data_IF_152666434614
#
_entry.id   IF_152666434614
#
_cell.length_a   1.000
_cell.length_b   1.000
_cell.length_c   1.000
_cell.angle_alpha   90.00
_cell.angle_beta   90.00
_cell.angle_gamma   90.00
#
_symmetry.space_group_name_H-M   'P 1'
#
loop_
_entity.id
_entity.type
_entity.pdbx_description
1 polymer ?
#
# COMPACT_ATOMS: atom_id res chain seq x y z
N UNK A 1 -22.77 -14.93 -3.05
CA UNK A 1 -21.60 -15.63 -2.33
C UNK A 1 -21.09 -14.59 -1.45
N UNK A 2 -21.08 -14.77 -0.12
CA UNK A 2 -20.43 -13.60 0.41
C UNK A 2 -18.62 -14.33 0.14
N UNK A 3 -18.35 -12.79 -0.26
CA UNK A 3 -17.40 -12.81 -0.27
C UNK A 3 -16.10 -12.29 0.49
N UNK A 4 -15.68 -13.57 1.21
CA UNK A 4 -14.74 -13.43 2.96
C UNK A 4 -13.24 -12.84 1.99
N UNK A 5 -13.05 -11.89 2.82
CA UNK A 5 -12.23 -10.89 2.78
C UNK A 5 -10.98 -10.43 4.32
N UNK A 6 -10.01 -10.84 4.86
CA UNK A 6 -9.54 -10.60 5.77
C UNK A 6 -8.79 -9.57 5.90
N UNK A 7 -8.81 -8.55 6.64
CA UNK A 7 -7.56 -7.53 6.97
C UNK A 7 -6.69 -8.09 7.72
N UNK A 8 -5.45 -7.46 7.42
CA UNK A 8 -4.54 -7.70 8.75
C UNK A 8 -3.58 -6.57 8.38
N UNK A 9 -3.24 -5.83 9.71
CA UNK A 9 -3.06 -4.81 10.24
C UNK A 9 -1.26 -5.00 11.23
N UNK A 10 -0.42 -5.00 10.25
CA UNK A 10 0.79 -4.98 10.58
C UNK A 10 1.12 -3.29 11.12
N UNK A 11 2.12 -3.54 11.98
CA UNK A 11 2.62 -2.51 12.82
C UNK A 11 2.18 -1.96 14.34
N UNK A 12 2.68 -1.18 14.94
CA UNK A 12 2.98 -0.91 16.49
C UNK A 12 2.93 0.70 16.59
N UNK A 13 1.89 1.02 17.58
CA UNK A 13 1.56 2.46 18.33
C UNK A 13 0.69 2.62 19.51
N UNK A 14 0.70 3.75 19.79
CA UNK A 14 -0.26 3.45 20.75
C UNK A 14 -1.61 3.06 20.35
N UNK A 15 -2.22 3.28 19.15
CA UNK A 15 -3.52 3.17 18.73
C UNK A 15 -3.71 1.22 19.10
N UNK A 16 -2.67 0.71 18.98
CA UNK A 16 -2.65 -0.74 18.77
C UNK A 16 -3.74 -1.25 19.84
N UNK A 17 -3.47 -1.40 20.52
CA UNK A 17 -4.42 -1.99 22.03
C UNK A 17 -5.83 -1.28 21.97
N UNK A 18 -5.85 0.07 21.60
CA UNK A 18 -7.38 0.45 21.14
C UNK A 18 -7.71 -0.11 20.03
N UNK A 19 -7.27 -0.43 18.92
CA UNK A 19 -7.91 -0.98 17.83
C UNK A 19 -8.10 -2.62 18.43
N UNK A 20 -7.25 -3.14 18.81
CA UNK A 20 -7.42 -4.86 19.15
C UNK A 20 -8.46 -4.85 20.38
N UNK A 21 -9.20 -3.96 21.15
CA UNK A 21 -10.34 -4.10 21.75
C UNK A 21 -11.28 -3.55 21.02
N UNK A 22 -11.50 -3.15 20.17
CA UNK A 22 -12.82 -2.60 19.06
C UNK A 22 -12.68 -4.23 18.44
N UNK A 23 -11.76 -4.34 17.78
CA UNK A 23 -11.82 -6.14 16.93
C UNK A 23 -12.74 -7.08 18.10
N UNK A 24 -12.11 -7.09 19.37
CA UNK A 24 -12.68 -8.08 19.87
C UNK A 24 -14.02 -7.84 20.50
N UNK A 25 -14.29 -6.53 20.38
CA UNK A 25 -15.72 -6.27 21.19
C UNK A 25 -17.02 -6.34 19.77
N UNK A 26 -16.51 -6.28 18.78
CA UNK A 26 -17.02 -6.01 17.31
C UNK A 26 -17.31 -7.70 16.84
N UNK A 27 -18.08 -8.22 16.64
CA UNK A 27 -18.33 -9.87 15.84
C UNK A 27 -17.49 -9.55 14.05
N UNK A 28 -18.28 -8.92 13.79
CA UNK A 28 -17.95 -8.91 12.60
C UNK A 28 -16.45 -8.14 12.28
N UNK A 29 -15.80 -7.18 13.13
CA UNK A 29 -14.62 -7.53 13.22
C UNK A 29 -13.54 -8.22 13.54
N UNK A 30 -14.20 -8.81 15.03
CA UNK A 30 -12.93 -10.14 15.14
C UNK A 30 -12.91 -11.20 13.79
N UNK A 31 -13.58 -11.35 13.16
CA UNK A 31 -13.63 -12.75 11.89
C UNK A 31 -12.84 -12.07 11.08
N UNK A 32 -12.84 -11.26 10.68
CA UNK A 32 -12.05 -10.21 9.68
C UNK A 32 -10.77 -9.08 9.90
N UNK A 33 -10.59 -8.95 10.89
CA UNK A 33 -9.38 -8.39 11.76
C UNK A 33 -8.56 -8.66 11.97
N UNK A 34 -7.15 -8.56 12.16
CA UNK A 34 -6.20 -9.05 12.36
C UNK A 34 -5.06 -8.38 12.74
N UNK A 35 -5.35 -7.77 14.10
CA UNK A 35 -3.73 -6.80 14.78
C UNK A 35 -2.69 -7.80 14.80
N UNK A 36 -1.97 -7.45 14.29
CA UNK A 36 -0.78 -8.09 14.36
C UNK A 36 0.61 -7.67 15.07
N UNK A 37 0.34 -6.80 15.31
CA UNK A 37 1.24 -5.96 15.91
C UNK A 37 2.62 -5.38 15.16
N UNK A 38 4.10 -5.43 15.71
CA UNK A 38 5.47 -5.48 14.91
C UNK A 38 5.62 -6.59 14.76
N UNK A 39 5.78 -6.76 13.30
CA UNK A 39 6.68 -7.90 12.85
C UNK A 39 7.61 -8.02 12.71
N UNK A 40 8.76 -9.02 12.63
CA UNK A 40 10.02 -9.03 12.19
C UNK A 40 10.19 -8.24 10.42
N UNK A 41 11.24 -7.49 9.78
CA UNK A 41 11.17 -7.21 8.44
C UNK A 41 11.51 -8.71 7.73
N UNK A 42 11.89 -9.63 8.12
CA UNK A 42 12.57 -10.92 7.33
C UNK A 42 11.41 -11.65 7.15
N UNK A 43 9.75 -11.58 7.78
CA UNK A 43 8.51 -12.11 7.76
C UNK A 43 7.57 -11.49 7.22
N UNK A 44 7.94 -10.01 6.74
CA UNK A 44 7.27 -9.40 5.90
C UNK A 44 6.76 -9.87 5.12
N UNK A 45 7.89 -10.72 4.13
CA UNK A 45 8.34 -11.28 2.29
C UNK A 45 6.69 -12.33 2.74
N UNK A 46 5.92 -12.89 3.52
CA UNK A 46 5.46 -14.13 3.83
C UNK A 46 3.76 -13.30 3.81
N UNK A 47 3.94 -11.99 4.76
CA UNK A 47 2.49 -10.80 4.73
C UNK A 47 2.20 -10.59 3.05
N UNK A 48 3.74 -9.66 2.75
CA UNK A 48 3.05 -9.77 0.88
C UNK A 48 2.65 -10.69 0.27
N UNK A 49 3.17 -11.68 0.31
CA UNK A 49 3.02 -13.16 -0.16
C UNK A 49 1.27 -13.63 -0.05
N UNK A 50 1.03 -13.29 1.20
CA UNK A 50 -0.40 -13.42 1.21
C UNK A 50 -1.64 -12.82 0.83
N UNK A 51 -1.23 -11.00 0.64
CA UNK A 51 -1.62 -9.98 0.30
C UNK A 51 -2.40 -10.20 -1.63
N UNK A 52 -3.64 -9.68 -1.34
CA UNK A 52 -4.13 -9.03 -3.06
C UNK A 52 -4.24 -7.82 -2.95
N UNK A 53 -4.19 -6.98 -1.88
CA UNK A 53 -4.07 -5.36 -2.25
C UNK A 53 -3.36 -4.98 -0.31
N UNK A 54 -2.30 -3.92 -0.59
CA UNK A 54 -1.90 -3.43 -0.07
C UNK A 54 -2.50 -2.14 0.34
N UNK A 55 -3.20 -1.69 1.57
CA UNK A 55 -3.52 -0.40 2.06
C UNK A 55 -2.58 0.57 2.84
N UNK A 56 -2.68 1.57 2.63
CA UNK A 56 -1.63 2.87 3.24
C UNK A 56 -2.49 3.70 3.42
N UNK A 57 -3.08 3.67 4.45
CA UNK A 57 -3.63 5.26 4.83
C UNK A 57 -3.14 6.89 5.64
N UNK A 58 -1.82 6.64 4.82
CA UNK A 58 -0.99 7.60 5.65
C UNK A 58 -0.81 9.02 5.49
N UNK A 59 -1.26 10.33 6.04
CA UNK A 59 -1.58 11.24 5.96
C UNK A 59 -0.57 11.90 5.86
N UNK A 60 0.76 11.51 6.44
CA UNK A 60 2.47 12.21 6.46
C UNK A 60 3.24 11.14 6.34
N UNK A 61 3.75 11.22 4.94
CA UNK A 61 4.29 9.60 4.49
C UNK A 61 5.08 10.82 3.43
N UNK A 62 6.62 10.71 3.36
CA UNK A 62 7.46 10.99 2.41
C UNK A 62 7.61 10.30 1.05
N UNK A 63 8.33 9.67 1.57
CA UNK A 63 8.69 8.32 0.39
C UNK A 63 8.08 6.98 -0.11
N UNK A 64 7.18 6.92 1.42
CA UNK A 64 6.61 5.29 1.09
C UNK A 64 7.74 3.82 0.90
N UNK A 65 8.84 3.78 1.40
CA UNK A 65 9.40 2.76 0.38
C UNK A 65 8.90 1.29 0.82
N UNK A 66 7.84 0.90 1.67
CA UNK A 66 6.94 0.12 1.70
C UNK A 66 5.91 0.04 0.50
N UNK A 67 5.30 1.12 0.14
CA UNK A 67 4.85 1.18 -1.41
C UNK A 67 5.37 0.28 -2.60
N UNK A 68 6.57 0.48 -2.30
CA UNK A 68 7.68 0.03 -3.87
C UNK A 68 8.03 -1.18 -3.32
N UNK A 69 7.81 -1.64 -2.15
CA UNK A 69 8.21 -3.35 -1.70
C UNK A 69 6.46 -4.02 -1.83
N UNK A 70 5.38 -3.55 -1.98
CA UNK A 70 4.28 -4.05 -2.26
C UNK A 70 4.25 -4.09 -4.07
N UNK A 71 4.49 -3.26 -5.10
CA UNK A 71 4.48 -2.60 -6.11
C UNK A 71 5.59 -3.76 -6.75
N UNK A 72 6.49 -3.92 -6.02
CA UNK A 72 7.60 -5.31 -6.63
C UNK A 72 7.19 -6.64 -6.08
N UNK A 73 6.27 -6.80 -5.57
CA UNK A 73 5.68 -7.73 -5.23
C UNK A 73 4.56 -8.11 -6.33
N UNK A 74 3.74 -7.40 -7.01
CA UNK A 74 2.95 -7.20 -7.76
C UNK A 74 1.67 -7.10 -7.02
N UNK A 75 1.74 -6.41 -6.29
CA UNK A 75 0.31 -5.84 -5.19
C UNK A 75 0.02 -4.42 -5.46
N UNK A 76 -1.24 -4.19 -5.77
CA UNK A 76 -1.95 -2.81 -6.42
C UNK A 76 -2.33 -2.05 -4.74
N UNK A 77 -1.65 -0.98 -4.67
CA UNK A 77 -2.29 -0.55 -3.69
C UNK A 77 -2.95 0.63 -3.48
N UNK A 78 -4.01 0.66 -2.45
CA UNK A 78 -4.98 1.94 -1.85
C UNK A 78 -3.90 2.64 -1.08
N UNK A 79 -3.94 4.10 -1.52
CA UNK A 79 -3.50 4.98 -0.84
C UNK A 79 -3.59 6.59 -0.96
N UNK A 80 -3.76 7.50 -0.24
CA UNK A 80 -3.85 8.87 -0.82
C UNK A 80 -3.16 9.48 -1.66
N UNK A 81 -3.50 10.21 -2.83
CA UNK A 81 -3.04 10.66 -3.52
C UNK A 81 -2.58 11.97 -3.20
N UNK A 82 -1.27 11.86 -2.30
CA UNK A 82 0.07 12.74 -2.13
C UNK A 82 0.88 12.08 -1.55
N UNK A 83 2.13 12.64 -1.42
CA UNK A 83 3.79 12.95 -1.37
C UNK A 83 3.75 11.30 -2.51
N UNK A 84 4.68 10.42 -1.69
CA UNK A 84 5.01 9.09 -2.24
C UNK A 84 4.19 8.24 -3.29
N UNK A 85 2.49 8.24 -2.97
CA UNK A 85 1.56 7.42 -3.25
C UNK A 85 1.44 8.29 -5.13
N UNK A 86 1.28 9.78 -4.63
CA UNK A 86 0.79 10.57 -5.82
C UNK A 86 2.22 10.21 -6.94
N UNK A 87 3.17 10.02 -6.25
CA UNK A 87 4.47 9.73 -7.37
C UNK A 87 4.45 8.36 -8.10
N UNK A 88 4.18 7.64 -7.25
CA UNK A 88 4.65 6.07 -7.77
C UNK A 88 3.34 5.29 -7.94
N UNK A 89 2.15 6.06 -8.18
CA UNK A 89 1.08 4.97 -8.16
C UNK A 89 0.03 6.21 -9.26
N UNK A 90 -0.61 5.28 -10.03
CA UNK A 90 -1.63 5.96 -11.04
C UNK A 90 -2.86 5.08 -11.03
N UNK A 91 -3.69 5.43 -11.71
CA UNK A 91 -5.10 4.18 -12.20
C UNK A 91 -5.04 2.87 -12.42
N UNK A 92 -3.90 2.70 -13.14
CA UNK A 92 -3.46 1.22 -13.71
C UNK A 92 -2.74 0.49 -12.38
N UNK A 93 -2.38 1.06 -11.64
CA UNK A 93 -1.05 0.14 -10.95
C UNK A 93 -1.96 0.38 -9.64
N UNK A 94 -3.06 1.25 -8.84
CA UNK A 94 -3.27 1.29 -7.67
C UNK A 94 -4.59 2.11 -7.53
N UNK A 95 -5.47 2.20 -6.63
CA UNK A 95 -6.38 3.02 -6.44
C UNK A 95 -5.41 4.28 -5.48
N UNK A 96 -5.73 5.42 -5.87
CA UNK A 96 -5.65 6.77 -5.32
C UNK A 96 -6.74 7.67 -4.55
N UNK A 97 -6.85 7.50 -3.68
CA UNK A 97 -7.91 8.68 -2.88
C UNK A 97 -7.51 9.89 -2.19
N UNK A 98 -8.94 11.02 -2.51
CA UNK A 98 -8.20 12.29 -1.91
C UNK A 98 -9.61 12.14 -1.01
N UNK A 99 -9.17 13.31 -0.11
CA UNK A 99 -10.06 14.55 1.06
C UNK A 99 -9.57 15.30 1.71
N UNK A 100 -10.35 16.58 1.63
CA UNK A 100 -10.31 17.40 2.51
C UNK A 100 -10.73 17.42 4.06
N UNK A 101 -11.43 16.51 4.28
CA UNK A 101 -11.70 16.10 5.37
C UNK A 101 -11.84 14.92 5.63
N UNK A 102 -11.57 14.59 7.57
CA UNK A 102 -11.00 13.22 8.37
C UNK A 102 -12.68 12.39 7.38
N UNK A 103 -13.32 12.48 7.56
CA UNK A 103 -14.86 11.99 7.27
C UNK A 103 -14.65 11.16 5.30
N UNK A 104 -14.12 12.70 5.09
CA UNK A 104 -14.21 12.31 3.12
C UNK A 104 -13.22 11.28 3.13
N UNK A 105 -12.10 10.96 3.42
CA UNK A 105 -10.90 10.43 3.73
C UNK A 105 -11.24 9.01 4.18
N UNK A 106 -12.16 8.64 4.83
CA UNK A 106 -12.84 7.64 5.27
C UNK A 106 -13.67 7.06 4.24
N UNK A 107 -14.25 7.86 3.84
CA UNK A 107 -15.73 7.52 2.87
C UNK A 107 -14.92 7.05 1.66
N UNK A 108 -13.73 7.88 1.30
CA UNK A 108 -13.13 7.42 -0.07
C UNK A 108 -12.22 6.16 -0.04
N UNK A 109 -11.94 6.11 0.70
CA UNK A 109 -11.25 4.61 1.48
C UNK A 109 -11.91 3.49 1.47
N UNK A 110 -13.00 3.32 2.01
CA UNK A 110 -13.72 2.87 2.06
C UNK A 110 -14.35 2.16 0.21
N UNK A 111 -14.66 2.86 -0.18
CA UNK A 111 -15.21 3.28 -1.70
C UNK A 111 -13.79 2.34 -2.19
N UNK A 112 -13.01 3.00 -2.36
CA UNK A 112 -11.61 1.88 -2.75
C UNK A 112 -11.64 0.68 -2.58
N UNK A 113 -11.69 0.33 -1.47
CA UNK A 113 -11.84 -0.77 -1.02
C UNK A 113 -12.67 -1.87 -1.19
N UNK A 114 -14.05 -1.22 -1.67
CA UNK A 114 -15.16 -2.21 -1.84
C UNK A 114 -14.84 -2.36 -3.57
N UNK A 115 -14.50 -1.58 -3.97
CA UNK A 115 -14.22 -1.76 -5.64
C UNK A 115 -13.34 -3.07 -5.50
N UNK A 116 -12.41 -3.02 -4.91
CA UNK A 116 -11.23 -3.65 -5.01
C UNK A 116 -12.17 -5.18 -4.50
N UNK A 117 -13.18 -5.59 -3.75
CA UNK A 117 -13.49 -6.54 -3.49
C UNK A 117 -14.76 -7.18 -4.36
N UNK A 118 -15.36 -5.91 -5.35
CA UNK A 118 -16.37 -6.24 -6.42
C UNK A 118 -15.91 -6.38 -7.63
N UNK A 119 -14.05 -6.16 -7.22
CA UNK A 119 -13.64 -6.32 -8.98
C UNK A 119 -12.14 -7.15 -9.02
N UNK A 120 -12.05 -7.77 -8.66
CA UNK A 120 -11.01 -9.28 -8.22
C UNK A 120 -9.98 -9.18 -9.70
N UNK A 121 -10.42 -8.90 -11.03
CA UNK A 121 -9.81 -8.95 -12.13
C UNK A 121 -9.35 -7.62 -12.45
N UNK A 122 -9.24 -6.11 -11.62
CA UNK A 122 -8.82 -5.47 -11.73
C UNK A 122 -8.03 -5.22 -10.92
N UNK A 123 -7.58 -5.90 -9.76
CA UNK A 123 -6.86 -6.00 -8.64
C UNK A 123 -5.57 -6.85 -9.32
N UNK A 124 -5.93 -7.85 -10.45
CA UNK A 124 -4.84 -8.58 -10.66
C UNK A 124 -4.33 -7.32 -11.80
N UNK A 125 -5.24 -7.18 -12.54
CA UNK A 125 -4.55 -6.33 -13.25
C UNK A 125 -3.62 -5.00 -13.26
N UNK A 126 -4.45 -4.44 -12.19
CA UNK A 126 -3.38 -3.29 -11.67
C UNK A 126 -1.84 -3.55 -10.87
N UNK A 127 -2.13 -4.56 -10.30
CA UNK A 127 -0.87 -5.58 -9.53
C UNK A 127 0.24 -5.94 -10.59
N UNK A 128 0.13 -6.19 -11.60
CA UNK A 128 0.94 -6.68 -12.52
C UNK A 128 1.62 -5.42 -13.31
N UNK A 129 0.70 -4.73 -13.42
CA UNK A 129 1.77 -3.12 -14.27
C UNK A 129 2.36 -2.26 -13.01
N UNK A 130 1.48 -2.45 -11.54
CA UNK A 130 2.40 -2.15 -10.34
C UNK A 130 3.52 -2.66 -10.29
N UNK A 131 3.88 -3.81 -10.65
CA UNK A 131 5.23 -5.07 -11.21
C UNK A 131 6.12 -4.15 -11.96
N UNK A 132 5.38 -4.14 -13.05
CA UNK A 132 6.29 -3.36 -14.30
C UNK A 132 6.76 -2.17 -13.75
N UNK A 133 5.63 -1.36 -13.30
CA UNK A 133 6.13 0.04 -12.97
C UNK A 133 7.21 -0.06 -12.35
N UNK A 134 7.17 -1.07 -11.37
CA UNK A 134 8.87 -0.73 -9.91
C UNK A 134 9.77 -1.08 -10.55
N UNK A 135 9.83 -1.82 -11.52
CA UNK A 135 11.54 -2.35 -12.25
C UNK A 135 11.79 -0.69 -13.00
N UNK A 136 11.26 0.61 -12.84
CA UNK A 136 12.00 1.86 -13.03
C UNK A 136 12.53 2.39 -11.60
N UNK A 137 12.23 1.91 -10.65
CA UNK A 137 12.60 2.11 -9.53
C UNK A 137 13.73 1.36 -8.67
N UNK A 138 14.26 0.35 -8.99
CA UNK A 138 15.13 0.11 -9.02
C UNK A 138 16.70 0.61 -8.82
N UNK A 139 17.49 0.12 -7.98
CA UNK A 139 19.15 1.06 -7.13
C UNK A 139 19.74 0.54 -8.63
N UNK A 140 19.46 -0.25 -9.30
CA UNK A 140 20.35 0.22 -10.79
C UNK A 140 20.06 1.14 -11.97
N UNK A 141 18.40 1.60 -11.97
CA UNK A 141 18.04 2.75 -12.57
C UNK A 141 18.44 3.87 -12.39
N UNK A 142 18.67 4.06 -10.59
CA UNK A 142 18.81 5.15 -9.83
C UNK A 142 20.28 5.40 -9.75
N UNK A 143 21.32 4.60 -10.01
CA UNK A 143 22.71 4.30 -10.25
C UNK A 143 22.91 4.73 -11.48
N UNK A 144 22.37 4.31 -12.41
CA UNK A 144 22.33 5.02 -13.78
C UNK A 144 21.98 6.90 -13.55
N UNK A 145 21.50 6.89 -12.76
CA UNK A 145 20.82 8.63 -13.21
C UNK A 145 22.11 9.32 -12.52
N UNK A 146 22.30 9.14 -11.01
CA UNK A 146 23.32 9.47 -10.95
C UNK A 146 24.92 9.73 -11.74
N UNK A 147 25.08 8.32 -12.07
CA UNK A 147 26.58 8.52 -12.66
C UNK A 147 26.28 9.92 -13.91
N UNK A 148 24.92 9.81 -14.59
CA UNK A 148 24.89 10.75 -15.87
C UNK A 148 25.13 12.00 -15.13
N UNK A 149 24.75 12.37 -14.09
CA UNK A 149 24.54 13.80 -13.25
C UNK A 149 26.15 13.64 -13.10
N UNK A 150 26.79 13.20 -12.58
CA UNK A 150 28.28 13.40 -11.80
C UNK A 150 29.34 13.47 -13.43
N UNK A 151 29.01 12.58 -14.35
CA UNK A 151 29.41 13.02 -15.74
C UNK A 151 29.26 14.17 -16.32
N UNK A 152 28.11 14.57 -15.68
CA UNK A 152 27.79 16.13 -16.34
C UNK A 152 28.70 17.12 -16.00
N UNK A 153 28.89 17.09 -14.37
CA UNK A 153 29.57 17.72 -13.73
C UNK A 153 31.09 17.93 -13.38
N UNK A 154 31.38 16.93 -13.90
CA UNK A 154 33.06 16.49 -13.95
C UNK A 154 33.41 16.96 -15.49
N UNK A 155 32.52 17.37 -16.58
CA UNK A 155 32.21 17.72 -17.74
C UNK A 155 32.53 19.58 -17.99
N UNK A 156 32.29 20.22 -16.68
CA UNK A 156 32.55 21.51 -16.79
C UNK A 156 33.72 21.97 -15.48
#
# INVERSE_FOLDING_TARGET
KETRYQVRVVGDGPELEHLRKRCKDDLNLSEHVHCMGSIPYMEMEKEYAGANVFIMPSIRETTGTVLLEAMSKGIPVITINKFGGAILFDKDTGWLYEGNTKEEYIENLKKAILECIANPGEVTRRGKNARKKAEKYTWQEKNKKYQAIYEQLLKK
#
